data_IF_215450313091
#
_entry.id   IF_215450313091
#
_cell.length_a   1.000
_cell.length_b   1.000
_cell.length_c   1.000
_cell.angle_alpha   90.00
_cell.angle_beta   90.00
_cell.angle_gamma   90.00
#
_symmetry.space_group_name_H-M   'P 1'
#
loop_
_entity.id
_entity.type
_entity.pdbx_description
1 polymer ?
#
# COMPACT_ATOMS: atom_id res chain seq x y z
N UNK A 1 18.63 -34.68 51.30
CA UNK A 1 19.01 -33.69 50.76
C UNK A 1 18.53 -34.24 49.15
N UNK A 2 18.04 -33.88 48.63
CA UNK A 2 17.62 -34.56 47.19
C UNK A 2 17.95 -33.79 45.92
N UNK A 3 19.23 -33.91 45.19
CA UNK A 3 19.69 -33.04 44.38
C UNK A 3 18.42 -33.32 42.91
N UNK A 4 17.52 -32.50 43.28
CA UNK A 4 16.98 -32.33 41.59
C UNK A 4 18.05 -32.44 40.38
N UNK A 5 17.84 -33.36 39.64
CA UNK A 5 18.89 -33.01 37.95
C UNK A 5 17.91 -32.22 37.50
N UNK A 6 18.28 -31.00 37.09
CA UNK A 6 17.95 -29.90 35.88
C UNK A 6 18.73 -30.33 34.78
N UNK A 7 17.89 -31.69 34.10
CA UNK A 7 17.98 -31.59 32.67
C UNK A 7 18.23 -30.43 31.96
N UNK A 8 19.01 -29.71 30.96
CA UNK A 8 18.98 -28.48 30.26
C UNK A 8 17.45 -28.73 29.48
N UNK A 9 16.80 -27.17 29.22
CA UNK A 9 15.34 -27.41 28.45
C UNK A 9 15.81 -27.51 27.31
N UNK A 10 15.17 -28.76 26.23
CA UNK A 10 15.52 -29.00 24.84
C UNK A 10 15.27 -27.37 24.23
N UNK A 11 16.78 -27.30 23.90
CA UNK A 11 16.20 -25.81 22.97
C UNK A 11 15.30 -25.46 22.01
N UNK A 12 14.95 -26.88 21.16
CA UNK A 12 13.29 -27.23 20.21
C UNK A 12 12.25 -26.07 20.88
N UNK A 13 12.27 -27.26 22.13
CA UNK A 13 11.19 -26.84 23.58
C UNK A 13 10.94 -25.23 23.34
N UNK A 14 12.22 -24.30 24.40
CA UNK A 14 12.36 -22.67 24.06
C UNK A 14 11.65 -22.06 23.12
N UNK A 15 12.56 -22.61 21.55
CA UNK A 15 12.66 -22.47 20.61
C UNK A 15 10.87 -22.44 20.43
N UNK A 16 10.28 -23.30 20.13
CA UNK A 16 8.69 -23.33 19.88
C UNK A 16 8.00 -22.61 20.90
N UNK A 17 8.25 -22.97 22.40
CA UNK A 17 7.39 -21.91 23.29
C UNK A 17 7.73 -20.60 22.97
N UNK A 18 8.58 -19.92 22.56
CA UNK A 18 8.94 -18.41 22.07
C UNK A 18 7.76 -18.16 21.17
N UNK A 19 7.49 -18.89 20.02
CA UNK A 19 7.10 -18.88 18.43
C UNK A 19 5.84 -18.42 18.82
N UNK A 20 5.37 -19.84 19.44
CA UNK A 20 3.82 -19.69 20.26
C UNK A 20 3.45 -18.89 21.38
N UNK A 21 3.90 -17.95 22.24
CA UNK A 21 4.25 -16.77 23.06
C UNK A 21 3.49 -15.78 21.96
N UNK A 22 4.77 -15.47 21.26
CA UNK A 22 4.67 -14.31 20.05
C UNK A 22 3.53 -14.45 19.01
N UNK A 23 3.27 -15.60 18.49
CA UNK A 23 2.08 -16.00 17.72
C UNK A 23 0.74 -16.27 17.84
N UNK A 24 0.02 -16.99 19.10
CA UNK A 24 -0.99 -16.85 19.78
C UNK A 24 -1.45 -15.28 19.94
N UNK A 25 -0.81 -14.34 20.56
CA UNK A 25 -2.20 -13.43 20.59
C UNK A 25 -2.20 -12.85 19.14
N UNK A 26 -0.97 -12.71 18.00
CA UNK A 26 -1.40 -12.09 17.01
C UNK A 26 -2.68 -12.86 16.50
N UNK A 27 -2.60 -14.54 16.73
CA UNK A 27 -3.82 -15.13 15.86
C UNK A 27 -5.01 -14.86 16.42
N UNK A 28 -4.78 -14.55 18.00
CA UNK A 28 -6.19 -14.54 18.60
C UNK A 28 -7.11 -13.11 18.66
N UNK A 29 -5.79 -11.89 18.25
CA UNK A 29 -6.68 -10.41 17.79
C UNK A 29 -7.07 -10.42 16.41
N UNK A 30 -6.29 -10.98 15.41
CA UNK A 30 -6.66 -11.64 14.48
C UNK A 30 -8.48 -12.00 14.10
N UNK A 31 -8.21 -13.06 14.98
CA UNK A 31 -9.46 -14.16 14.62
C UNK A 31 -10.51 -12.95 15.47
N UNK A 32 -10.44 -12.56 16.54
CA UNK A 32 -11.69 -11.25 17.32
C UNK A 32 -12.12 -10.36 15.93
N UNK A 33 -10.73 -9.47 14.94
CA UNK A 33 -11.07 -8.67 14.07
C UNK A 33 -12.07 -9.83 12.98
N UNK A 34 -11.36 -10.87 12.50
CA UNK A 34 -12.29 -11.07 11.60
C UNK A 34 -13.65 -11.40 11.38
N UNK A 35 -13.52 -11.83 13.46
CA UNK A 35 -15.53 -12.51 13.87
C UNK A 35 -15.89 -11.49 14.32
N UNK A 36 -15.35 -10.19 14.34
CA UNK A 36 -16.45 -8.83 14.72
C UNK A 36 -16.91 -8.09 13.11
N UNK A 37 -15.73 -8.63 11.70
CA UNK A 37 -16.19 -7.88 10.55
C UNK A 37 -16.94 -9.46 10.29
N UNK A 38 -17.11 -9.90 10.16
CA UNK A 38 -18.36 -11.31 9.83
C UNK A 38 -19.44 -10.75 10.40
N UNK A 39 -19.13 -10.42 12.03
CA UNK A 39 -20.97 -10.13 12.67
C UNK A 39 -21.74 -8.71 11.87
N UNK A 40 -20.33 -7.81 11.66
CA UNK A 40 -20.49 -6.56 10.85
C UNK A 40 -21.01 -6.73 9.42
N UNK A 41 -20.43 -7.73 8.71
CA UNK A 41 -21.20 -8.10 7.54
C UNK A 41 -22.57 -8.40 7.38
N UNK A 42 -22.75 -9.77 8.17
CA UNK A 42 -24.35 -10.30 8.12
C UNK A 42 -24.82 -8.63 9.03
N UNK A 43 -24.73 -8.03 10.12
CA UNK A 43 -25.80 -6.85 10.43
C UNK A 43 -26.17 -5.74 9.50
N UNK A 44 -24.89 -5.63 8.36
CA UNK A 44 -25.28 -4.51 7.76
C UNK A 44 -25.90 -4.81 6.10
N UNK A 45 -25.64 -6.70 5.36
CA UNK A 45 -25.90 -7.00 4.60
C UNK A 45 -27.47 -7.53 5.04
N UNK A 46 -28.15 -8.25 5.98
CA UNK A 46 -28.88 -8.96 6.40
C UNK A 46 -30.71 -7.66 5.95
N UNK A 47 -30.02 -6.74 5.95
CA UNK A 47 -31.24 -5.44 5.67
C UNK A 47 -31.86 -5.73 4.38
N UNK A 48 -31.31 -5.85 3.16
CA UNK A 48 -31.40 -6.03 1.81
C UNK A 48 -32.08 -7.44 1.72
N UNK A 49 -31.28 -8.83 2.00
CA UNK A 49 -31.83 -9.36 2.40
C UNK A 49 -33.36 -10.35 2.66
N UNK A 50 -34.17 -9.35 4.05
CA UNK A 50 -35.21 -9.32 4.50
C UNK A 50 -36.28 -8.72 3.74
N UNK A 51 -35.61 -7.41 3.15
CA UNK A 51 -36.46 -6.50 2.42
C UNK A 51 -36.49 -6.94 0.92
N UNK A 52 -36.13 -7.92 0.12
CA UNK A 52 -36.19 -8.64 -0.73
C UNK A 52 -36.96 -10.39 -0.40
N UNK A 53 -36.89 -10.56 0.44
CA UNK A 53 -38.11 -11.36 1.37
C UNK A 53 -39.32 -11.57 1.57
N UNK A 54 -39.49 -10.44 1.96
CA UNK A 54 -40.71 -9.35 2.24
C UNK A 54 -41.85 -9.42 0.83
N UNK A 55 -41.16 -8.80 -0.23
CA UNK A 55 -41.34 -8.49 -1.54
C UNK A 55 -41.79 -9.81 -2.37
N UNK A 56 -41.05 -10.40 -2.46
CA UNK A 56 -41.44 -12.25 -2.25
C UNK A 56 -42.32 -13.14 -1.80
N UNK A 57 -43.01 -12.89 -0.66
CA UNK A 57 -43.77 -13.16 0.75
C UNK A 57 -43.41 -14.70 1.16
N UNK A 58 -41.80 -14.63 1.38
CA UNK A 58 -41.28 -15.81 1.71
C UNK A 58 -40.54 -15.88 3.17
N UNK A 59 -40.62 -16.24 4.08
CA UNK A 59 -40.29 -16.17 5.46
C UNK A 59 -39.05 -16.93 5.34
N UNK A 60 -37.74 -16.20 6.13
CA UNK A 60 -36.65 -17.10 6.05
C UNK A 60 -35.99 -17.12 7.28
N UNK A 61 -35.82 -18.25 7.45
CA UNK A 61 -34.82 -19.34 8.60
C UNK A 61 -33.92 -18.04 8.85
N UNK A 62 -33.56 -17.96 10.20
CA UNK A 62 -32.14 -17.28 10.89
C UNK A 62 -30.62 -18.56 10.18
N UNK A 63 -30.69 -19.19 9.16
CA UNK A 63 -30.05 -19.76 8.92
C UNK A 63 -29.88 -19.53 7.43
N UNK A 64 -30.48 -19.08 6.56
CA UNK A 64 -30.78 -18.82 5.39
C UNK A 64 -30.35 -17.06 5.33
N UNK A 65 -31.10 -16.62 6.59
CA UNK A 65 -30.53 -15.00 6.44
C UNK A 65 -28.99 -14.92 6.60
N UNK A 66 -28.58 -16.01 7.19
CA UNK A 66 -27.11 -15.81 7.13
C UNK A 66 -26.46 -16.21 6.45
N UNK A 67 -26.62 -16.75 5.23
CA UNK A 67 -25.93 -17.63 4.18
C UNK A 67 -26.05 -16.73 3.03
N UNK A 68 -27.23 -16.07 2.97
CA UNK A 68 -28.06 -15.42 1.93
C UNK A 68 -27.52 -13.67 1.97
N UNK A 69 -26.88 -13.40 3.42
CA UNK A 69 -26.28 -12.15 3.47
C UNK A 69 -24.76 -12.55 3.80
N UNK A 70 -24.50 -12.97 3.46
CA UNK A 70 -23.01 -13.54 3.08
C UNK A 70 -22.19 -14.00 1.96
N UNK A 71 -23.46 -13.98 0.51
CA UNK A 71 -22.98 -14.51 -0.66
C UNK A 71 -24.04 -13.69 -1.77
N UNK A 72 -24.23 -12.19 -1.28
CA UNK A 72 -24.47 -11.32 -2.13
C UNK A 72 -24.11 -10.88 -3.18
N UNK A 73 -24.09 -10.25 -4.06
CA UNK A 73 -23.11 -9.82 -5.41
C UNK A 73 -23.08 -8.66 -5.72
N UNK A 74 -23.60 -7.81 -4.46
CA UNK A 74 -23.60 -6.35 -4.51
C UNK A 74 -23.74 -6.43 -2.87
N UNK A 75 -22.46 -6.76 -2.09
CA UNK A 75 -22.93 -6.56 -0.39
C UNK A 75 -22.88 -4.96 -0.28
N UNK A 76 -23.23 -4.28 1.06
CA UNK A 76 -23.17 -2.81 1.86
C UNK A 76 -21.97 -3.46 2.04
N UNK A 77 -21.63 -4.15 2.94
CA UNK A 77 -20.17 -4.78 3.36
C UNK A 77 -19.64 -6.00 3.10
N UNK A 78 -18.68 -5.98 2.08
CA UNK A 78 -18.45 -7.19 1.72
C UNK A 78 -17.65 -7.96 3.04
N UNK A 79 -18.18 -9.67 2.84
CA UNK A 79 -17.79 -10.44 3.77
C UNK A 79 -16.08 -10.69 3.01
N UNK A 80 -15.28 -10.99 4.69
CA UNK A 80 -14.05 -11.16 4.66
C UNK A 80 -13.13 -12.45 3.86
N UNK A 81 -13.99 -13.77 3.30
CA UNK A 81 -13.90 -14.57 2.34
C UNK A 81 -14.02 -14.19 0.76
N UNK A 82 -15.09 -13.02 0.74
CA UNK A 82 -15.80 -12.16 -0.71
C UNK A 82 -14.11 -11.28 -0.86
N UNK A 83 -13.72 -11.04 -0.16
CA UNK A 83 -12.68 -9.72 -0.05
C UNK A 83 -11.64 -10.53 -0.79
N UNK A 84 -11.01 -11.95 -0.20
CA UNK A 84 -10.52 -12.47 -0.01
C UNK A 84 -10.15 -13.20 -1.48
N UNK A 85 -11.38 -13.64 -1.85
CA UNK A 85 -11.18 -13.89 -4.05
C UNK A 85 -11.57 -12.72 -4.35
N UNK A 86 -12.19 -11.96 -4.26
CA UNK A 86 -11.92 -10.57 -4.91
C UNK A 86 -10.42 -10.29 -5.32
N UNK A 87 -9.85 -10.02 -4.15
CA UNK A 87 -8.43 -9.72 -4.39
C UNK A 87 -7.63 -10.90 -5.30
N UNK A 88 -7.60 -12.24 -4.98
CA UNK A 88 -6.71 -13.34 -5.65
C UNK A 88 -7.37 -13.31 -7.26
N UNK A 89 -8.99 -13.25 -7.75
CA UNK A 89 -9.42 -12.79 -8.66
C UNK A 89 -8.87 -11.11 -9.48
N UNK A 90 -8.71 -10.52 -9.02
CA UNK A 90 -8.11 -9.09 -9.84
C UNK A 90 -7.10 -9.00 -9.80
N UNK A 91 -6.03 -9.99 -8.73
CA UNK A 91 -4.31 -10.08 -8.39
C UNK A 91 -4.20 -10.76 -9.54
N UNK A 92 -4.66 -11.82 -10.05
CA UNK A 92 -4.32 -13.31 -11.25
C UNK A 92 -5.09 -13.59 -11.95
N UNK A 93 -6.40 -13.23 -11.78
CA UNK A 93 -7.17 -13.68 -12.77
C UNK A 93 -7.52 -12.49 -13.46
N UNK A 94 -7.42 -11.51 -13.35
CA UNK A 94 -7.71 -10.05 -14.33
C UNK A 94 -6.54 -9.39 -15.51
N UNK A 95 -6.38 -9.51 -16.70
CA UNK A 95 -5.02 -9.64 -17.99
C UNK A 95 -5.11 -7.74 -17.34
N UNK A 96 -3.68 -7.17 -17.51
CA UNK A 96 -3.49 -5.74 -17.67
C UNK A 96 -4.25 -4.65 -18.63
N UNK A 97 -4.82 -5.41 -19.79
CA UNK A 97 -5.20 -5.11 -21.05
C UNK A 97 -6.29 -6.05 -20.91
N UNK A 98 -7.65 -4.83 -21.22
CA UNK A 98 -9.19 -5.93 -21.98
C UNK A 98 -9.97 -5.16 -22.89
N UNK A 99 -9.53 -6.52 -23.55
CA UNK A 99 -10.39 -6.07 -25.07
C UNK A 99 -12.09 -4.99 -24.94
N UNK A 100 -12.44 -4.58 -25.51
CA UNK A 100 -13.51 -3.65 -25.07
C UNK A 100 -14.13 -3.20 -26.37
N UNK A 101 -14.92 -3.54 -27.09
CA UNK A 101 -15.47 -2.82 -28.53
C UNK A 101 -14.07 -2.88 -29.66
N UNK A 102 -13.69 -4.34 -29.57
CA UNK A 102 -12.48 -4.16 -30.52
C UNK A 102 -11.15 -3.74 -30.20
N UNK A 103 -11.08 -2.39 -29.30
CA UNK A 103 -9.63 -1.92 -28.53
C UNK A 103 -9.72 -2.64 -27.24
N UNK A 104 -8.15 -2.79 -27.87
CA UNK A 104 -7.34 -2.91 -26.16
C UNK A 104 -7.17 -1.86 -25.07
N UNK A 105 -8.41 -2.15 -24.20
CA UNK A 105 -7.97 -0.83 -23.06
C UNK A 105 -7.56 -1.32 -21.77
N UNK A 106 -6.85 -0.66 -20.87
CA UNK A 106 -6.51 -0.77 -19.49
C UNK A 106 -7.74 -1.27 -18.68
N UNK A 107 -7.39 -2.57 -18.11
CA UNK A 107 -8.48 -3.34 -17.42
C UNK A 107 -8.51 -2.61 -15.90
N UNK A 108 -9.57 -1.69 -15.29
CA UNK A 108 -9.92 -0.89 -14.23
C UNK A 108 -9.79 -2.17 -13.36
N UNK A 109 -10.08 -3.46 -13.56
CA UNK A 109 -10.14 -4.04 -12.57
C UNK A 109 -9.05 -4.89 -12.00
N UNK A 110 -8.08 -4.82 -12.65
CA UNK A 110 -6.74 -5.18 -12.87
C UNK A 110 -5.78 -4.71 -11.31
N UNK A 111 -5.25 -5.21 -10.10
CA UNK A 111 -4.86 -4.69 -9.47
C UNK A 111 -3.26 -4.68 -9.97
N UNK A 112 -2.90 -5.32 -10.72
CA UNK A 112 -1.67 -5.26 -10.76
C UNK A 112 -1.19 -4.13 -11.93
N UNK A 113 -2.47 -3.53 -12.81
CA UNK A 113 -2.10 -2.38 -13.93
C UNK A 113 -1.91 -1.48 -12.88
N UNK A 114 -3.05 -1.13 -11.71
CA UNK A 114 -3.30 0.02 -11.02
C UNK A 114 -1.65 -0.04 -9.93
N UNK A 115 -0.84 -0.79 -9.74
CA UNK A 115 0.26 -0.96 -9.09
C UNK A 115 1.65 -0.54 -10.17
N UNK A 116 1.47 -1.04 -11.02
CA UNK A 116 1.85 -0.54 -12.13
C UNK A 116 1.67 1.04 -12.50
N UNK A 117 0.91 1.87 -12.48
CA UNK A 117 0.53 3.20 -12.64
C UNK A 117 0.54 3.75 -11.90
N UNK A 118 1.11 3.05 -10.13
CA UNK A 118 1.80 4.02 -9.26
C UNK A 118 3.33 3.25 -9.16
N UNK A 119 3.90 2.61 -9.72
CA UNK A 119 4.99 2.11 -9.68
C UNK A 119 6.31 2.93 -10.45
N UNK A 120 5.85 2.73 -11.78
CA UNK A 120 6.26 3.55 -12.87
C UNK A 120 6.72 4.98 -12.78
N UNK A 121 5.89 5.91 -12.47
CA UNK A 121 6.07 7.43 -12.36
C UNK A 121 7.29 7.55 -10.83
N UNK A 122 7.35 6.28 -9.59
CA UNK A 122 7.59 6.60 -8.68
C UNK A 122 9.11 6.27 -9.15
N UNK A 123 9.62 5.17 -9.96
CA UNK A 123 10.72 4.80 -10.11
C UNK A 123 11.47 5.48 -11.12
N UNK A 124 10.99 6.13 -11.98
CA UNK A 124 10.92 7.25 -13.21
C UNK A 124 11.76 8.17 -11.99
N UNK A 125 10.62 8.86 -11.03
CA UNK A 125 10.66 10.18 -10.46
C UNK A 125 12.20 9.97 -9.36
N UNK A 126 12.24 8.54 -8.74
CA UNK A 126 13.40 7.82 -8.17
C UNK A 126 14.97 7.97 -8.89
N UNK A 127 14.71 7.61 -10.52
CA UNK A 127 15.79 7.50 -10.82
C UNK A 127 16.36 8.87 -11.59
N UNK A 128 15.39 10.04 -11.71
CA UNK A 128 15.53 11.45 -12.09
C UNK A 128 16.43 11.74 -10.56
N UNK A 129 15.89 11.82 -9.72
CA UNK A 129 15.93 12.63 -8.04
C UNK A 129 17.29 11.92 -7.88
N UNK A 130 17.28 10.41 -7.91
CA UNK A 130 18.85 9.86 -7.99
C UNK A 130 20.02 10.46 -8.32
N UNK A 131 19.91 10.40 -9.71
CA UNK A 131 20.66 10.97 -10.70
C UNK A 131 20.72 12.68 -10.10
N UNK A 132 19.98 13.53 -10.31
CA UNK A 132 19.95 14.97 -9.62
C UNK A 132 20.88 14.83 -8.32
N UNK A 133 20.57 14.48 -7.95
CA UNK A 133 21.15 14.08 -6.22
C UNK A 133 22.41 13.75 -5.99
N UNK A 134 22.89 12.82 -7.01
CA UNK A 134 24.17 12.24 -7.12
C UNK A 134 25.42 13.75 -7.58
N UNK A 135 24.52 14.23 -8.64
CA UNK A 135 25.28 15.31 -9.47
C UNK A 135 25.27 16.53 -8.51
N UNK A 136 24.66 16.82 -8.15
CA UNK A 136 24.63 17.68 -6.94
C UNK A 136 25.82 17.41 -5.87
N UNK A 137 25.69 16.13 -4.95
CA UNK A 137 26.41 15.69 -4.00
C UNK A 137 27.93 15.83 -4.13
N UNK A 138 28.49 15.24 -6.00
CA UNK A 138 29.56 15.54 -6.26
C UNK A 138 30.34 16.53 -6.18
N UNK A 139 29.05 17.85 -6.65
CA UNK A 139 29.76 19.05 -6.70
C UNK A 139 29.81 19.73 -5.45
N UNK A 140 28.87 19.32 -4.45
CA UNK A 140 29.11 19.65 -3.03
C UNK A 140 30.67 19.15 -2.34
N UNK A 141 30.82 17.86 -2.60
CA UNK A 141 31.99 17.81 -2.18
C UNK A 141 32.98 18.19 -2.76
N UNK A 142 33.55 19.09 -4.15
CA UNK A 142 34.46 19.26 -4.73
C UNK A 142 34.50 20.89 -4.29
N UNK A 143 33.61 21.53 -3.77
CA UNK A 143 33.48 22.82 -3.48
C UNK A 143 33.29 23.26 -2.31
N UNK A 144 33.87 23.38 -1.49
CA UNK A 144 33.28 24.18 0.35
C UNK A 144 32.72 25.57 0.14
N UNK A 145 32.31 25.87 -1.12
CA UNK A 145 31.70 26.98 -1.21
C UNK A 145 30.06 27.23 -1.59
N UNK A 146 30.04 25.39 -2.38
CA UNK A 146 28.39 24.91 -2.40
C UNK A 146 28.21 24.04 -1.05
N UNK A 147 29.29 23.85 -0.10
CA UNK A 147 28.66 23.32 1.08
C UNK A 147 27.67 24.26 1.91
N UNK A 148 28.34 25.50 1.82
CA UNK A 148 27.54 26.48 2.72
C UNK A 148 26.68 27.19 2.10
N UNK A 149 26.16 26.94 0.91
CA UNK A 149 25.39 27.75 0.23
C UNK A 149 24.21 26.80 -0.63
N UNK A 150 24.71 25.40 -0.36
CA UNK A 150 23.38 24.86 -1.30
C UNK A 150 22.95 24.48 0.00
N UNK A 151 23.23 24.06 1.15
CA UNK A 151 22.69 23.04 2.37
C UNK A 151 21.50 23.29 2.68
N UNK A 152 21.40 24.76 2.93
CA UNK A 152 20.18 25.44 3.42
C UNK A 152 19.52 25.62 2.48
N UNK A 153 19.46 25.63 1.50
CA UNK A 153 18.64 25.52 0.08
C UNK A 153 17.59 24.33 0.25
N UNK A 154 18.56 23.06 -0.11
CA UNK A 154 18.49 22.03 0.12
C UNK A 154 17.34 21.73 1.14
N UNK A 155 17.74 21.73 2.70
CA UNK A 155 16.89 21.37 3.54
C UNK A 155 15.55 22.97 3.44
N UNK A 156 15.92 24.02 2.89
CA UNK A 156 14.55 24.74 2.85
C UNK A 156 13.10 24.25 2.17
N UNK A 157 13.60 23.48 1.23
CA UNK A 157 12.92 22.62 -0.15
C UNK A 157 11.71 22.16 0.42
N UNK A 158 12.54 20.92 1.62
CA UNK A 158 10.95 20.12 2.45
C UNK A 158 10.51 20.99 3.28
N UNK A 159 10.59 22.38 3.40
CA UNK A 159 9.22 23.02 4.24
C UNK A 159 8.88 22.89 3.23
N UNK A 160 8.93 23.74 2.14
CA UNK A 160 7.30 23.48 1.34
C UNK A 160 6.42 21.84 1.25
N UNK A 161 5.14 22.07 1.70
CA UNK A 161 4.24 20.83 1.91
C UNK A 161 4.43 20.45 0.22
N UNK A 162 4.31 19.39 0.32
CA UNK A 162 3.90 18.92 -1.06
C UNK A 162 2.65 19.18 -1.76
N UNK A 163 1.59 19.21 -0.62
CA UNK A 163 0.35 19.41 -1.41
C UNK A 163 0.33 20.87 -1.92
N UNK A 164 0.73 21.64 -1.54
CA UNK A 164 0.93 23.43 -2.02
C UNK A 164 1.76 22.66 -3.86
N UNK A 165 2.80 22.21 -3.77
CA UNK A 165 3.43 21.83 -4.84
C UNK A 165 2.75 20.80 -6.23
N UNK A 166 2.36 19.75 -5.76
CA UNK A 166 1.33 19.10 -6.46
C UNK A 166 0.57 19.57 -7.82
N UNK A 167 -0.35 20.83 -6.96
CA UNK A 167 -1.48 21.80 -8.02
C UNK A 167 -0.51 22.24 -9.13
N UNK A 168 0.56 23.01 -8.95
CA UNK A 168 1.47 23.73 -9.30
C UNK A 168 1.89 23.04 -10.38
N UNK A 169 2.29 22.10 -10.31
CA UNK A 169 3.46 21.38 -11.48
C UNK A 169 2.58 20.91 -12.20
N UNK A 170 1.08 19.79 -11.74
CA UNK A 170 0.65 19.79 -12.74
C UNK A 170 -0.33 20.25 -14.12
N UNK A 171 -0.49 22.01 -13.23
CA UNK A 171 -0.96 22.94 -14.34
C UNK A 171 -0.07 23.74 -15.15
N UNK A 172 1.52 23.98 -14.71
CA UNK A 172 2.77 24.40 -15.34
C UNK A 172 2.80 23.42 -16.52
N UNK A 173 3.19 22.00 -15.85
CA UNK A 173 3.48 20.95 -17.57
C UNK A 173 2.70 20.62 -18.00
N UNK A 174 0.93 20.70 -17.36
CA UNK A 174 -0.17 20.69 -18.42
C UNK A 174 -0.25 21.76 -20.28
N UNK A 175 0.83 22.58 -19.18
CA UNK A 175 0.24 24.54 -20.62
C UNK A 175 1.25 24.16 -21.40
N UNK A 176 2.74 23.68 -21.21
CA UNK A 176 3.02 22.77 -22.24
C UNK A 176 2.92 21.65 -23.05
N UNK A 177 2.11 20.67 -22.44
CA UNK A 177 1.49 19.32 -23.35
C UNK A 177 2.15 18.53 -22.51
N UNK A 178 2.59 17.89 -21.41
CA UNK A 178 3.23 17.07 -20.89
C UNK A 178 2.14 16.90 -19.55
N UNK A 179 1.40 15.79 -19.59
CA UNK A 179 0.70 15.00 -19.30
C UNK A 179 0.64 13.92 -18.75
N UNK A 180 0.29 13.27 -17.17
CA UNK A 180 0.22 11.48 -16.97
C UNK A 180 1.28 11.81 -16.48
N UNK A 181 2.26 10.95 -16.95
CA UNK A 181 3.47 9.82 -16.42
C UNK A 181 4.66 11.28 -15.87
N UNK A 182 4.66 12.21 -16.38
CA UNK A 182 5.86 13.39 -16.05
C UNK A 182 5.77 14.11 -14.85
N UNK A 183 4.22 14.67 -14.75
CA UNK A 183 4.21 15.25 -13.39
C UNK A 183 4.24 14.05 -12.40
N UNK A 184 3.99 13.31 -12.68
CA UNK A 184 4.04 12.01 -11.43
C UNK A 184 5.05 12.06 -10.76
N UNK A 185 5.79 11.60 -11.89
CA UNK A 185 7.50 11.49 -11.92
C UNK A 185 8.31 12.29 -11.52
N UNK A 186 7.78 14.23 -11.54
CA UNK A 186 8.35 14.87 -11.12
C UNK A 186 8.58 15.18 -9.37
N UNK A 187 7.23 15.15 -9.34
CA UNK A 187 6.99 15.12 -7.53
C UNK A 187 7.66 13.98 -7.22
N UNK A 188 7.87 12.65 -7.63
CA UNK A 188 8.81 11.70 -6.97
C UNK A 188 10.20 11.74 -7.01
N UNK A 189 10.16 12.74 -8.09
CA UNK A 189 11.73 13.11 -7.80
C UNK A 189 12.34 14.01 -6.94
N UNK A 190 11.30 14.87 -6.55
CA UNK A 190 11.37 16.10 -5.93
C UNK A 190 11.38 15.66 -3.89
N UNK A 191 10.58 14.31 -4.06
CA UNK A 191 10.74 14.02 -2.96
C UNK A 191 11.85 13.04 -1.96
N UNK A 192 12.52 12.44 -3.55
CA UNK A 192 13.87 11.30 -3.19
C UNK A 192 15.19 12.57 -3.03
N UNK A 193 15.09 13.28 -3.99
CA UNK A 193 16.24 14.19 -4.22
C UNK A 193 16.75 14.84 -2.77
N UNK A 194 15.74 15.13 -2.07
CA UNK A 194 17.13 15.66 -0.75
C UNK A 194 17.41 14.66 0.15
N UNK A 195 16.81 13.36 0.25
CA UNK A 195 17.33 12.23 1.11
C UNK A 195 18.51 11.91 0.39
N UNK A 196 18.67 12.22 -1.44
CA UNK A 196 19.76 11.22 -1.99
C UNK A 196 20.65 12.05 -1.57
N UNK A 197 20.62 13.13 -2.01
CA UNK A 197 21.70 14.41 -2.00
C UNK A 197 22.69 14.68 -0.49
N UNK A 198 21.86 14.44 0.52
CA UNK A 198 21.96 14.90 1.94
C UNK A 198 23.11 13.34 2.25
N UNK A 199 22.11 12.04 1.66
CA UNK A 199 22.97 10.67 2.65
C UNK A 199 24.46 10.88 1.23
N UNK A 200 24.40 10.80 0.00
CA UNK A 200 25.37 10.92 -0.49
C UNK A 200 26.41 11.96 -0.12
N UNK A 201 25.92 13.20 0.11
CA UNK A 201 26.99 14.12 0.82
C UNK A 201 27.91 13.57 1.79
N UNK A 202 27.39 12.95 2.77
CA UNK A 202 28.00 12.50 4.41
C UNK A 202 28.51 10.92 3.67
N UNK A 203 27.91 10.45 2.93
CA UNK A 203 28.57 9.16 2.53
C UNK A 203 30.02 9.64 1.65
N UNK A 204 30.27 10.26 0.95
CA UNK A 204 31.28 10.97 0.24
C UNK A 204 32.44 11.46 1.33
N UNK A 205 32.23 11.68 2.44
CA UNK A 205 32.88 12.68 3.26
C UNK A 205 33.14 11.70 4.62
N UNK A 206 32.89 10.24 4.58
CA UNK A 206 33.29 9.30 5.58
C UNK A 206 34.69 9.31 5.58
N UNK A 207 35.33 9.25 6.80
CA UNK A 207 37.02 8.93 6.91
C UNK A 207 37.13 7.54 6.13
#
# INVERSE_FOLDING_TARGET
>A
MAVTEQHPPCALCVATQKILAAVLPVLAVVGVIVAIWYAAALGMNRGWTLDVAERQGVELTRGEIWRDAMVQERPRLPAPHQVAQELRATTYGEDFFRERRGEMRANPRSLFFHAFQTLAPTILGFVIGTLAGMILAVAIVHNRAMDMSVMPWAIASQTIPILAIAPIVIVVLNAIGLVGLVPKSLISAYLSFFPVVVGMVKGLRAP
#
